data_IF_633952873487
#
_entry.id   IF_633952873487
#
_cell.length_a   1.000
_cell.length_b   1.000
_cell.length_c   1.000
_cell.angle_alpha   90.00
_cell.angle_beta   90.00
_cell.angle_gamma   90.00
#
_symmetry.space_group_name_H-M   'P 1'
#
loop_
_entity.id
_entity.type
_entity.pdbx_description
1 polymer ?
#
# COMPACT_ATOMS: atom_id res chain seq x y z
N UNK A 1 1.07 -44.37 -19.99
CA UNK A 1 1.46 -42.72 -20.30
C UNK A 1 1.96 -42.21 -18.60
N UNK A 2 3.26 -41.46 -18.85
CA UNK A 2 3.72 -40.11 -18.01
C UNK A 2 3.73 -39.03 -18.32
N UNK A 3 3.09 -38.26 -17.04
CA UNK A 3 2.87 -36.88 -17.33
C UNK A 3 3.31 -36.20 -16.01
N UNK A 4 3.46 -34.57 -16.47
CA UNK A 4 3.60 -33.74 -15.25
C UNK A 4 2.59 -32.63 -15.00
N UNK A 5 1.82 -32.55 -14.15
CA UNK A 5 1.04 -31.95 -13.51
C UNK A 5 1.83 -30.52 -12.82
N UNK A 6 0.96 -29.38 -13.54
CA UNK A 6 2.32 -28.05 -13.03
C UNK A 6 1.37 -27.10 -12.58
N UNK A 7 1.48 -25.81 -11.89
CA UNK A 7 1.03 -24.79 -11.59
C UNK A 7 0.41 -24.05 -12.18
N UNK A 8 -0.25 -22.42 -12.07
CA UNK A 8 -0.19 -21.48 -13.12
C UNK A 8 1.27 -20.97 -13.30
N UNK A 9 2.19 -20.87 -12.40
CA UNK A 9 3.69 -20.71 -12.32
C UNK A 9 4.72 -21.34 -12.93
N UNK A 10 3.37 -22.66 -14.10
CA UNK A 10 4.25 -23.54 -14.95
C UNK A 10 5.40 -24.40 -14.30
N UNK A 11 5.43 -24.32 -12.92
CA UNK A 11 6.34 -25.28 -11.89
C UNK A 11 5.80 -26.37 -11.34
N UNK A 12 6.52 -27.75 -11.90
CA UNK A 12 5.85 -29.11 -11.70
C UNK A 12 5.71 -29.14 -10.39
N UNK A 13 4.34 -29.96 -10.07
CA UNK A 13 3.78 -30.30 -8.80
C UNK A 13 3.36 -31.30 -8.38
N UNK A 14 3.39 -32.17 -9.53
CA UNK A 14 3.22 -33.63 -9.49
C UNK A 14 3.97 -34.71 -10.78
N UNK A 15 4.15 -35.51 -10.66
CA UNK A 15 4.20 -36.72 -11.64
C UNK A 15 3.35 -37.91 -11.33
N UNK A 16 2.66 -38.03 -12.97
CA UNK A 16 1.86 -38.79 -13.23
C UNK A 16 1.83 -40.14 -13.75
N UNK A 17 1.96 -41.54 -13.25
CA UNK A 17 1.99 -42.28 -14.54
C UNK A 17 0.81 -43.62 -14.68
N UNK A 18 -0.07 -42.96 -15.37
CA UNK A 18 -1.51 -43.80 -15.79
C UNK A 18 -1.39 -45.32 -16.01
N UNK A 19 0.32 -45.62 -16.89
CA UNK A 19 0.24 -47.10 -16.71
C UNK A 19 0.70 -48.13 -15.62
N UNK A 20 0.27 -47.51 -14.56
CA UNK A 20 0.82 -47.63 -12.92
C UNK A 20 -0.55 -47.49 -11.88
N UNK A 21 -1.08 -46.53 -12.51
CA UNK A 21 -2.36 -46.09 -11.47
C UNK A 21 -3.60 -45.68 -12.05
N UNK A 22 -4.70 -46.18 -11.87
CA UNK A 22 -5.71 -45.24 -12.63
C UNK A 22 -6.24 -44.15 -12.09
N UNK A 23 -5.37 -42.84 -12.31
CA UNK A 23 -5.10 -41.50 -12.00
C UNK A 23 -6.35 -40.40 -13.15
N UNK A 24 -7.46 -39.94 -12.80
CA UNK A 24 -7.89 -38.30 -13.39
C UNK A 24 -7.11 -37.73 -13.77
N UNK A 25 -6.84 -37.26 -15.10
CA UNK A 25 -5.65 -36.50 -15.35
C UNK A 25 -6.09 -35.23 -15.07
N UNK A 26 -5.48 -34.44 -14.16
CA UNK A 26 -5.74 -32.45 -14.66
C UNK A 26 -5.83 -31.63 -15.38
N UNK A 27 -6.54 -30.82 -15.61
CA UNK A 27 -6.50 -30.10 -17.13
C UNK A 27 -5.08 -29.24 -17.08
N UNK A 28 -4.16 -28.99 -16.23
CA UNK A 28 -2.45 -28.42 -16.23
C UNK A 28 -1.90 -29.72 -16.45
N UNK A 29 -1.71 -30.66 -17.38
CA UNK A 29 -0.50 -31.58 -17.71
C UNK A 29 0.15 -31.49 -18.40
N UNK A 30 1.58 -32.09 -19.22
CA UNK A 30 2.45 -32.10 -19.94
C UNK A 30 2.50 -33.80 -19.89
N UNK A 31 2.79 -34.40 -21.29
CA UNK A 31 3.02 -35.69 -21.38
C UNK A 31 4.87 -35.81 -21.48
N UNK A 32 5.22 -36.90 -20.70
CA UNK A 32 6.71 -36.71 -20.66
C UNK A 32 7.34 -38.13 -21.56
N UNK A 33 8.54 -37.65 -21.80
CA UNK A 33 9.87 -39.21 -22.35
C UNK A 33 9.79 -39.36 -21.02
N UNK A 34 10.23 -40.80 -21.20
CA UNK A 34 11.26 -41.69 -19.70
C UNK A 34 12.25 -41.13 -19.91
N UNK A 35 12.94 -40.22 -21.03
CA UNK A 35 14.04 -39.68 -20.55
C UNK A 35 14.03 -38.18 -19.45
N UNK A 36 12.73 -37.77 -19.95
CA UNK A 36 12.30 -36.70 -18.93
C UNK A 36 11.59 -36.71 -17.47
N UNK A 37 11.45 -38.45 -17.28
CA UNK A 37 11.00 -38.71 -15.67
C UNK A 37 12.02 -39.03 -15.29
N UNK A 38 13.21 -39.15 -16.02
CA UNK A 38 14.20 -39.18 -14.73
C UNK A 38 14.91 -37.42 -13.98
N UNK A 39 13.65 -37.11 -14.65
CA UNK A 39 14.25 -35.82 -13.31
C UNK A 39 12.92 -35.37 -12.13
N UNK A 40 12.22 -36.36 -12.20
CA UNK A 40 11.05 -36.60 -11.09
C UNK A 40 11.61 -35.82 -9.91
N UNK A 41 13.07 -36.12 -9.33
CA UNK A 41 13.50 -36.20 -7.98
C UNK A 41 14.16 -34.18 -8.00
N UNK A 42 14.10 -33.60 -9.18
CA UNK A 42 14.50 -32.24 -9.36
C UNK A 42 12.99 -31.38 -9.04
N UNK A 43 13.33 -30.10 -8.97
CA UNK A 43 12.69 -28.93 -8.92
C UNK A 43 12.70 -28.99 -11.18
N UNK A 44 11.47 -28.81 -11.64
CA UNK A 44 10.99 -28.61 -12.52
C UNK A 44 10.02 -27.71 -13.13
N UNK A 45 10.48 -27.26 -14.35
CA UNK A 45 9.61 -25.93 -14.73
C UNK A 45 8.70 -26.95 -16.28
N UNK A 46 7.52 -26.26 -16.64
CA UNK A 46 7.11 -26.62 -17.59
C UNK A 46 6.71 -25.70 -18.95
N UNK A 47 7.74 -25.46 -19.87
CA UNK A 47 6.96 -24.81 -21.12
C UNK A 47 6.01 -25.51 -21.98
N UNK A 48 4.60 -25.22 -21.69
CA UNK A 48 3.83 -25.97 -22.34
C UNK A 48 3.31 -25.58 -23.91
N UNK A 49 3.65 -24.56 -24.36
CA UNK A 49 3.96 -24.40 -25.54
C UNK A 49 5.27 -24.96 -26.37
N UNK A 50 5.71 -25.14 -25.53
CA UNK A 50 7.29 -26.22 -26.53
C UNK A 50 7.06 -27.50 -25.86
N UNK A 51 6.17 -27.93 -25.12
CA UNK A 51 6.48 -29.27 -24.96
C UNK A 51 7.84 -30.11 -23.93
N UNK A 52 8.38 -29.12 -23.27
CA UNK A 52 9.52 -28.87 -22.81
C UNK A 52 9.44 -28.93 -21.39
N UNK A 53 10.52 -29.60 -20.41
CA UNK A 53 10.67 -29.42 -19.23
C UNK A 53 12.07 -28.07 -19.01
N UNK A 54 12.10 -27.29 -17.90
CA UNK A 54 13.05 -26.82 -17.67
C UNK A 54 13.79 -27.43 -15.99
N UNK A 55 14.83 -27.23 -15.93
CA UNK A 55 15.52 -28.17 -14.89
C UNK A 55 16.24 -26.84 -13.65
N UNK A 56 16.40 -25.61 -14.60
CA UNK A 56 17.29 -24.34 -13.93
C UNK A 56 16.15 -23.53 -13.48
N UNK A 57 16.36 -23.35 -12.18
CA UNK A 57 15.02 -22.23 -11.52
C UNK A 57 14.61 -21.29 -12.20
N UNK A 58 13.80 -20.53 -12.01
CA UNK A 58 13.79 -19.01 -12.59
C UNK A 58 14.98 -17.49 -11.20
N UNK A 59 15.54 -16.69 -12.50
CA UNK A 59 16.73 -16.21 -11.51
C UNK A 59 15.58 -15.19 -10.80
N UNK A 60 14.49 -15.07 -11.06
CA UNK A 60 13.93 -14.21 -9.83
C UNK A 60 12.46 -13.88 -10.03
N UNK A 61 11.71 -13.66 -9.58
CA UNK A 61 10.06 -13.65 -9.59
C UNK A 61 9.55 -12.95 -10.75
N UNK A 62 10.15 -11.91 -11.72
CA UNK A 62 9.60 -11.21 -12.77
C UNK A 62 10.47 -12.27 -14.21
N UNK A 63 10.55 -13.69 -14.13
CA UNK A 63 11.36 -14.08 -14.97
C UNK A 63 10.33 -15.11 -15.84
N UNK A 64 9.99 -15.20 -16.71
CA UNK A 64 9.14 -15.70 -17.67
C UNK A 64 8.92 -17.18 -18.38
N UNK A 65 9.32 -18.30 -18.51
CA UNK A 65 10.10 -19.27 -19.46
C UNK A 65 9.53 -18.91 -20.87
N UNK A 66 10.43 -18.76 -22.09
CA UNK A 66 10.19 -18.50 -23.27
C UNK A 66 10.93 -19.32 -23.95
N UNK A 67 10.07 -20.20 -24.84
CA UNK A 67 10.91 -21.63 -24.93
C UNK A 67 11.36 -22.38 -24.14
N UNK A 68 13.40 -22.55 -23.64
CA UNK A 68 13.67 -23.59 -23.04
C UNK A 68 14.84 -22.04 -22.08
N UNK A 69 14.14 -20.81 -22.13
CA UNK A 69 14.68 -19.72 -21.18
C UNK A 69 14.07 -18.87 -20.87
N UNK A 70 14.71 -19.02 -19.54
CA UNK A 70 13.99 -17.75 -18.80
C UNK A 70 14.41 -16.22 -19.36
N UNK A 71 13.23 -15.40 -19.41
CA UNK A 71 13.44 -14.12 -19.73
C UNK A 71 12.67 -13.42 -19.40
N UNK A 72 13.39 -12.24 -18.39
CA UNK A 72 12.61 -11.02 -17.85
C UNK A 72 11.41 -10.11 -18.07
N UNK A 73 10.56 -10.22 -17.33
CA UNK A 73 9.41 -9.91 -17.73
C UNK A 73 9.52 -8.25 -17.32
N UNK A 74 9.93 -7.50 -18.13
CA UNK A 74 9.95 -5.88 -17.79
C UNK A 74 8.47 -4.95 -17.59
N UNK A 75 7.53 -5.91 -18.00
CA UNK A 75 6.16 -5.79 -17.80
C UNK A 75 5.51 -6.28 -16.61
N UNK A 76 5.53 -7.05 -16.24
CA UNK A 76 5.07 -7.56 -15.05
C UNK A 76 5.58 -7.01 -13.99
N UNK A 77 7.04 -6.87 -14.24
CA UNK A 77 7.67 -6.00 -12.91
C UNK A 77 7.32 -4.65 -13.04
N UNK A 78 6.69 -3.77 -14.20
CA UNK A 78 6.50 -2.59 -14.07
C UNK A 78 5.07 -2.41 -13.52
N UNK A 79 4.39 -3.16 -13.98
CA UNK A 79 2.71 -3.34 -12.93
C UNK A 79 2.94 -3.58 -11.65
N UNK A 80 3.54 -4.63 -11.36
CA UNK A 80 3.84 -5.13 -9.85
C UNK A 80 4.77 -3.59 -9.30
N UNK A 81 5.66 -2.67 -9.51
CA UNK A 81 6.28 -1.81 -9.20
C UNK A 81 4.35 -0.61 -9.07
N UNK A 82 4.29 -0.42 -10.16
CA UNK A 82 3.19 0.44 -9.82
C UNK A 82 2.11 0.27 -8.68
N UNK A 83 1.78 -1.16 -8.82
CA UNK A 83 0.33 -1.79 -7.33
C UNK A 83 1.15 -1.23 -6.19
N UNK A 84 3.07 -1.46 -6.06
CA UNK A 84 3.20 -1.72 -4.69
C UNK A 84 3.26 0.12 -4.25
N UNK A 85 3.63 1.15 -5.51
CA UNK A 85 3.80 2.68 -5.25
C UNK A 85 1.92 3.14 -4.92
N UNK A 86 1.55 2.42 -5.95
CA UNK A 86 -0.06 3.04 -4.96
C UNK A 86 -0.94 2.63 -3.84
N UNK A 87 -0.22 1.41 -3.46
CA UNK A 87 -0.55 1.11 -2.12
C UNK A 87 -0.25 1.87 -0.61
N UNK A 88 1.27 2.24 -1.17
CA UNK A 88 1.87 3.13 -0.64
C UNK A 88 1.23 4.73 -0.29
N UNK A 89 1.35 5.56 -1.40
CA UNK A 89 0.82 6.41 -1.83
C UNK A 89 -0.80 6.33 -0.95
N UNK A 90 -1.82 5.55 -1.37
CA UNK A 90 -2.87 5.16 -0.38
C UNK A 90 -2.35 5.40 1.06
N UNK A 91 -1.42 4.57 1.71
CA UNK A 91 -1.40 4.65 3.45
C UNK A 91 -1.24 6.21 3.87
N UNK A 92 -0.02 6.62 3.11
CA UNK A 92 0.34 7.94 2.82
C UNK A 92 -1.11 9.10 3.15
N UNK A 93 -1.38 9.07 2.43
CA UNK A 93 -3.24 9.86 2.13
C UNK A 93 -4.26 9.35 3.28
N UNK A 94 -3.91 8.20 3.62
CA UNK A 94 -4.91 8.08 4.46
C UNK A 94 -4.39 8.14 6.27
N UNK A 95 -3.07 8.35 6.36
CA UNK A 95 -2.47 8.71 7.63
C UNK A 95 -2.61 10.46 7.46
N UNK A 96 -2.32 11.22 6.50
CA UNK A 96 -2.87 12.66 6.25
C UNK A 96 -4.19 13.22 6.91
N UNK A 97 -5.28 11.87 6.05
CA UNK A 97 -6.64 12.23 6.99
C UNK A 97 -6.65 12.15 7.73
N UNK A 98 -6.37 11.34 8.99
CA UNK A 98 -6.46 10.29 10.55
C UNK A 98 -5.96 11.89 11.06
N UNK A 99 -4.30 12.23 10.54
CA UNK A 99 -3.95 13.57 11.56
C UNK A 99 -4.84 14.91 11.25
N UNK A 100 -5.22 14.83 9.96
CA UNK A 100 -6.09 16.04 9.79
C UNK A 100 -7.17 16.08 10.51
N UNK A 101 -8.70 14.73 11.04
CA UNK A 101 -9.09 14.80 11.58
C UNK A 101 -8.80 14.62 13.20
N UNK A 102 -7.32 14.46 13.26
CA UNK A 102 -6.86 14.97 15.21
C UNK A 102 -7.80 15.68 16.03
N UNK A 103 -6.59 16.82 15.55
CA UNK A 103 -6.80 17.45 16.09
C UNK A 103 -5.76 18.73 15.93
N UNK A 104 -6.10 19.91 16.22
CA UNK A 104 -5.42 21.37 15.83
C UNK A 104 -4.95 22.31 17.56
N UNK A 105 -3.61 22.75 17.31
CA UNK A 105 -3.42 23.57 18.54
C UNK A 105 -3.13 24.94 18.01
N UNK A 106 -4.02 25.72 19.16
CA UNK A 106 -3.32 26.69 19.70
C UNK A 106 -3.44 26.99 21.44
N UNK A 107 -2.89 27.79 21.53
CA UNK A 107 -1.86 27.93 22.82
C UNK A 107 -1.73 26.67 23.80
N UNK A 108 -1.10 25.99 23.04
CA UNK A 108 -1.34 24.59 24.01
C UNK A 108 -2.32 23.84 24.20
N UNK A 109 -3.64 24.37 23.32
CA UNK A 109 -4.40 23.15 23.70
C UNK A 109 -4.69 22.38 22.27
N UNK A 110 -5.16 21.25 22.35
CA UNK A 110 -5.56 20.20 21.43
C UNK A 110 -6.97 20.09 20.92
N UNK A 111 -7.31 20.96 20.22
CA UNK A 111 -8.67 21.14 19.65
C UNK A 111 -9.02 19.85 18.89
N UNK A 112 -10.30 19.41 19.03
CA UNK A 112 -10.65 18.21 17.82
C UNK A 112 -11.20 18.88 16.85
N UNK A 113 -10.32 18.07 15.63
CA UNK A 113 -10.25 18.51 14.13
C UNK A 113 -11.17 17.53 13.49
N UNK A 114 -12.00 16.84 13.88
CA UNK A 114 -13.08 16.09 13.11
C UNK A 114 -14.28 16.87 12.21
N UNK A 115 -15.17 16.67 11.94
CA UNK A 115 -15.74 17.53 10.86
C UNK A 115 -16.65 18.15 11.66
N UNK A 116 -17.55 17.58 12.76
CA UNK A 116 -18.37 18.21 13.54
C UNK A 116 -17.98 19.49 14.38
N UNK A 117 -16.58 18.89 14.71
CA UNK A 117 -15.75 20.00 15.53
C UNK A 117 -15.44 21.51 14.60
N UNK A 118 -14.94 21.05 13.42
CA UNK A 118 -14.73 22.24 12.42
C UNK A 118 -15.72 22.49 12.11
N UNK A 119 -16.85 22.39 11.73
CA UNK A 119 -18.20 22.90 11.25
C UNK A 119 -18.76 24.03 12.98
N UNK A 120 -17.89 23.60 14.14
CA UNK A 120 -18.59 24.63 15.63
C UNK A 120 -17.86 25.45 15.66
N UNK A 121 -16.81 25.02 15.28
CA UNK A 121 -15.51 25.94 15.06
C UNK A 121 -15.26 27.02 14.16
N UNK A 122 -16.12 26.98 13.03
CA UNK A 122 -16.19 28.21 11.92
C UNK A 122 -17.02 29.53 12.42
N UNK A 123 -17.66 28.54 12.81
CA UNK A 123 -19.03 29.87 13.86
C UNK A 123 -18.39 30.28 14.78
N UNK A 124 -17.82 29.62 15.38
CA UNK A 124 -16.86 30.68 16.97
C UNK A 124 -16.13 31.37 16.40
N UNK A 125 -15.76 30.76 15.16
CA UNK A 125 -14.26 31.60 14.18
C UNK A 125 -14.96 33.39 14.51
N UNK A 126 -16.06 33.35 13.89
CA UNK A 126 -16.76 34.50 13.06
C UNK A 126 -17.21 35.19 14.76
N UNK A 127 -17.66 34.29 15.65
CA UNK A 127 -17.81 35.30 17.05
C UNK A 127 -16.69 35.38 17.64
N UNK A 128 -15.45 34.95 17.61
CA UNK A 128 -14.28 35.56 18.44
C UNK A 128 -13.74 36.29 17.43
N UNK A 129 -13.83 36.78 15.95
CA UNK A 129 -13.42 37.76 15.57
C UNK A 129 -14.36 39.18 15.63
N UNK A 130 -15.43 38.65 16.20
CA UNK A 130 -16.71 40.15 16.01
C UNK A 130 -16.51 39.98 17.89
N UNK A 131 -15.79 39.54 18.70
CA UNK A 131 -15.86 39.70 20.14
C UNK A 131 -17.03 39.36 20.76
N UNK A 132 -18.10 38.46 20.30
CA UNK A 132 -19.46 38.12 20.49
C UNK A 132 -18.95 36.78 21.38
N UNK A 133 -17.97 35.93 21.83
CA UNK A 133 -18.10 34.70 22.35
C UNK A 133 -18.78 34.78 23.65
N UNK A 134 -19.65 34.07 24.13
CA UNK A 134 -20.41 34.16 25.63
C UNK A 134 -18.94 34.18 26.64
N UNK A 135 -18.97 35.20 27.96
CA UNK A 135 -17.78 35.10 28.87
C UNK A 135 -18.75 33.28 29.65
N UNK A 136 -17.17 32.54 30.07
CA UNK A 136 -17.55 31.58 30.35
C UNK A 136 -18.02 30.11 29.84
N UNK A 137 -18.34 30.72 28.13
CA UNK A 137 -18.31 29.49 27.27
C UNK A 137 -17.13 28.36 27.24
N UNK A 138 -17.68 26.75 27.94
CA UNK A 138 -16.15 26.07 28.09
C UNK A 138 -16.12 25.37 26.90
N UNK A 139 -14.81 25.03 26.46
CA UNK A 139 -14.66 23.83 25.51
C UNK A 139 -13.68 22.96 25.88
N UNK A 140 -14.08 21.80 25.78
CA UNK A 140 -13.60 20.56 25.53
C UNK A 140 -12.28 20.18 25.06
N UNK A 141 -11.12 20.14 25.17
CA UNK A 141 -10.02 19.81 24.64
C UNK A 141 -9.45 18.67 24.81
N UNK A 142 -8.52 17.97 23.58
CA UNK A 142 -7.98 16.44 24.33
C UNK A 142 -6.69 16.50 25.00
N UNK A 143 -6.17 17.51 25.47
CA UNK A 143 -5.02 17.14 26.21
C UNK A 143 -5.18 17.90 27.87
N UNK A 144 -6.40 19.33 27.81
CA UNK A 144 -6.41 19.73 29.13
C UNK A 144 -7.37 20.08 29.52
N UNK A 145 -8.69 18.49 28.83
CA UNK A 145 -9.80 18.97 29.54
C UNK A 145 -10.79 20.16 29.24
N UNK A 146 -11.66 20.63 29.79
CA UNK A 146 -12.40 21.81 29.84
C UNK A 146 -11.78 23.20 30.11
N UNK A 147 -11.60 24.20 29.00
CA UNK A 147 -10.99 25.13 29.38
C UNK A 147 -12.22 26.23 28.93
N UNK A 148 -11.95 28.06 29.54
CA UNK A 148 -12.66 28.73 28.78
C UNK A 148 -12.51 29.18 27.65
N UNK A 149 -13.44 29.15 26.50
CA UNK A 149 -12.97 29.82 24.94
C UNK A 149 -13.66 30.84 25.33
N UNK A 150 -12.11 31.67 25.21
CA UNK A 150 -11.72 33.38 24.86
C UNK A 150 -12.04 33.69 23.35
N UNK A 151 -12.55 35.08 23.17
CA UNK A 151 -12.69 35.20 21.84
C UNK A 151 -11.26 35.42 21.42
N UNK A 152 -10.14 35.71 21.68
CA UNK A 152 -8.91 35.35 21.11
C UNK A 152 -8.56 34.08 20.84
N UNK A 153 -9.08 32.91 21.39
CA UNK A 153 -8.60 31.49 21.38
C UNK A 153 -9.81 31.29 19.84
N UNK A 154 -10.97 31.45 20.06
CA UNK A 154 -12.06 31.07 18.99
C UNK A 154 -11.46 31.95 17.30
N UNK A 155 -10.87 33.08 17.82
CA UNK A 155 -10.48 33.90 16.20
C UNK A 155 -9.69 33.24 15.24
N UNK A 156 -8.80 32.11 16.18
CA UNK A 156 -7.85 31.67 16.00
C UNK A 156 -8.10 30.64 14.62
N UNK A 157 -9.19 29.89 15.27
CA UNK A 157 -9.77 28.36 14.84
C UNK A 157 -9.70 27.96 13.11
N UNK A 158 -9.66 29.47 12.35
CA UNK A 158 -10.33 28.91 10.85
C UNK A 158 -8.63 29.12 10.63
N UNK A 159 -7.71 30.02 10.86
CA UNK A 159 -6.53 30.46 10.54
C UNK A 159 -5.32 29.66 10.77
N UNK A 160 -5.42 28.68 11.51
CA UNK A 160 -4.85 27.62 12.17
C UNK A 160 -5.06 25.67 11.29
N UNK A 161 -6.82 26.18 11.31
CA UNK A 161 -7.13 24.71 10.62
C UNK A 161 -6.26 24.75 9.20
N UNK A 162 -6.55 26.27 8.35
CA UNK A 162 -5.95 25.67 7.41
C UNK A 162 -4.72 25.73 7.15
N UNK A 163 -4.16 26.78 8.44
CA UNK A 163 -2.24 26.47 8.11
C UNK A 163 -2.27 24.48 8.84
N UNK A 164 -2.24 24.04 9.34
CA UNK A 164 -2.43 22.63 9.44
C UNK A 164 -2.58 21.73 8.50
N UNK A 165 -4.06 22.30 7.58
CA UNK A 165 -4.22 21.49 6.68
C UNK A 165 -3.45 21.51 5.39
N UNK A 166 -2.80 22.43 4.75
CA UNK A 166 -1.73 22.88 3.97
C UNK A 166 -0.22 22.49 4.61
N UNK A 167 -0.17 22.38 5.81
CA UNK A 167 1.35 21.88 6.28
C UNK A 167 1.05 20.18 5.59
N UNK A 168 0.35 19.78 6.51
CA UNK A 168 -0.44 17.98 6.73
C UNK A 168 -0.04 17.58 5.13
N UNK A 169 -0.96 18.94 4.15
CA UNK A 169 -0.92 18.34 2.60
C UNK A 169 0.57 18.28 1.79
N UNK A 170 1.46 19.52 2.17
CA UNK A 170 2.70 19.89 1.57
C UNK A 170 3.58 18.10 1.99
N UNK A 171 3.47 18.12 3.52
CA UNK A 171 4.04 16.66 3.70
C UNK A 171 3.81 15.24 3.13
N UNK A 172 2.24 15.27 2.81
CA UNK A 172 1.67 14.08 2.05
C UNK A 172 2.32 14.44 0.45
N UNK A 173 2.32 15.22 -0.63
CA UNK A 173 2.85 15.40 -1.38
C UNK A 173 4.17 15.47 -1.51
N UNK A 174 4.93 15.73 -0.57
CA UNK A 174 6.41 15.66 -0.67
C UNK A 174 6.55 13.86 -0.52
N UNK A 175 6.25 13.51 0.00
CA UNK A 175 6.27 11.81 0.16
C UNK A 175 5.68 11.00 -1.21
N UNK A 176 4.47 11.06 -1.83
CA UNK A 176 3.83 10.82 -2.79
C UNK A 176 5.15 11.02 -4.11
N UNK A 177 5.62 12.26 -3.87
CA UNK A 177 6.87 12.53 -4.97
C UNK A 177 7.87 11.62 -4.83
N UNK A 178 8.21 11.27 -3.88
CA UNK A 178 9.46 10.90 -3.41
C UNK A 178 9.18 8.97 -4.01
N UNK A 179 7.98 8.60 -3.18
CA UNK A 179 7.45 7.08 -3.89
C UNK A 179 7.48 6.96 -5.18
N UNK A 180 6.92 8.15 -6.16
CA UNK A 180 6.78 7.97 -7.20
C UNK A 180 7.89 7.86 -8.19
N UNK A 181 9.05 8.49 -7.52
CA UNK A 181 10.44 8.82 -8.46
C UNK A 181 11.42 7.20 -7.82
N UNK A 182 10.65 6.65 -6.91
CA UNK A 182 11.73 4.96 -6.87
C UNK A 182 11.01 4.23 -7.90
N UNK A 183 12.22 3.27 -8.58
CA UNK A 183 12.11 2.79 -9.60
C UNK A 183 12.35 1.11 -9.36
N UNK A 184 12.49 0.63 -7.51
CA UNK A 184 12.72 -0.99 -7.26
C UNK A 184 11.45 -0.58 -6.47
N UNK A 185 11.29 -2.46 -6.28
CA UNK A 185 9.75 -3.01 -5.22
C UNK A 185 9.93 -2.47 -4.05
N UNK A 186 11.64 -3.42 -3.43
CA UNK A 186 12.26 -3.34 -2.40
C UNK A 186 12.46 -1.95 -1.71
N UNK A 187 12.95 -0.82 -2.45
CA UNK A 187 13.19 0.49 -2.27
C UNK A 187 11.62 1.08 -2.06
N UNK A 188 10.51 0.98 -2.34
CA UNK A 188 9.06 1.65 -2.31
C UNK A 188 8.70 0.85 -1.08
N UNK A 189 8.75 -0.57 -1.04
CA UNK A 189 8.21 -1.28 0.35
C UNK A 189 9.01 -1.04 1.72
N UNK A 190 10.41 -0.39 1.10
CA UNK A 190 11.07 0.05 2.54
C UNK A 190 10.95 1.82 3.00
N UNK A 191 9.98 2.67 1.98
CA UNK A 191 10.66 3.69 2.33
C UNK A 191 9.36 4.29 3.51
N UNK A 192 10.42 5.13 4.68
CA UNK A 192 9.52 5.46 5.26
C UNK A 192 9.00 6.95 5.02
N UNK A 193 8.13 6.79 5.23
CA UNK A 193 7.23 7.83 4.86
C UNK A 193 6.04 8.25 6.22
N UNK A 194 6.83 7.71 7.13
CA UNK A 194 6.11 8.61 8.62
C UNK A 194 6.78 9.69 9.31
N UNK A 195 7.76 10.15 8.82
CA UNK A 195 8.60 11.36 9.40
C UNK A 195 8.07 12.20 8.61
N UNK A 196 8.50 13.44 9.23
CA UNK A 196 8.31 15.08 8.40
C UNK A 196 6.52 15.64 8.93
N UNK A 197 5.70 14.89 9.55
CA UNK A 197 4.43 15.31 10.02
C UNK A 197 3.97 16.26 11.20
N UNK A 198 5.40 15.76 12.07
CA UNK A 198 4.80 17.02 13.45
C UNK A 198 4.99 18.42 12.69
N UNK A 199 4.14 19.16 13.63
CA UNK A 199 3.83 20.59 13.33
C UNK A 199 5.25 21.30 14.15
#
# INVERSE_FOLDING_TARGET
>A
MKYVHFDSLFRVINWLDTDQFDIALPDSVLPVTDAQWRYRDRECWVNPIAGKLVTTPPPGEFYRLSGDKWVYDASAFATALEQVKLQVVQSIKQYRDELTADYIVIDGNHFHSDANSRIQQMTLAKMGQAGAVPPGLMWQTKNNGLIELTNAIAAQFEVVTIEHDMRLFAVAQAHIAAVAALDDIAAVELYDWSQGWQP
#
